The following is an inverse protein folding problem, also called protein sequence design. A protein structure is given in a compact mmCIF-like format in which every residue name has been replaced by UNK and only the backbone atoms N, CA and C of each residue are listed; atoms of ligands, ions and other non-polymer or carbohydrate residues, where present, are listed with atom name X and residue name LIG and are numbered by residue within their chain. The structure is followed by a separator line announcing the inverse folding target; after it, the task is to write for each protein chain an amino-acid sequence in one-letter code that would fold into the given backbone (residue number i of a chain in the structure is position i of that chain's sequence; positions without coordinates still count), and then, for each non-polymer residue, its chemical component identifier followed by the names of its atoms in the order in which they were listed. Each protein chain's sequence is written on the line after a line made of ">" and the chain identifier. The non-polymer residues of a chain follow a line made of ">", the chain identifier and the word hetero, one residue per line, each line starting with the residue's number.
data_IF_457404457173
#
_entry.id   IF_457404457173
#
_cell.length_a   1.000
_cell.length_b   1.000
_cell.length_c   1.000
_cell.angle_alpha   90.00
_cell.angle_beta   90.00
_cell.angle_gamma   90.00
#
_symmetry.space_group_name_H-M   'P 1'
#
loop_
_entity.id
_entity.type
_entity.pdbx_description
1 polymer ?
#
# COMPACT_ATOMS: atom_id res chain seq x y z
N UNK A 1 -11.13 -17.24 -1.63
CA UNK A 1 -9.90 -17.00 -1.92
C UNK A 1 -9.31 -18.82 -2.58
N UNK A 2 -8.62 -18.34 -3.92
CA UNK A 2 -8.28 -19.53 -4.89
C UNK A 2 -7.10 -20.12 -4.17
N UNK A 3 -6.14 -19.84 -3.38
CA UNK A 3 -5.00 -20.46 -2.68
C UNK A 3 -4.92 -20.37 -1.13
N UNK A 4 -4.32 -21.87 -0.81
CA UNK A 4 -4.38 -21.13 0.67
C UNK A 4 -3.06 -20.27 1.24
N UNK A 5 -3.53 -19.24 2.39
CA UNK A 5 -2.97 -17.74 2.60
C UNK A 5 -2.67 -17.90 3.99
N UNK A 6 -1.45 -17.48 4.60
CA UNK A 6 -1.56 -17.11 5.93
C UNK A 6 -0.61 -15.87 5.64
N UNK A 7 -0.76 -14.75 6.95
CA UNK A 7 -0.10 -13.00 6.91
C UNK A 7 -0.96 -12.50 5.43
N UNK A 8 -1.75 -12.73 5.55
CA UNK A 8 -2.44 -11.61 4.17
C UNK A 8 -2.87 -10.58 4.82
N UNK A 9 -3.01 -9.43 4.41
CA UNK A 9 -4.05 -8.29 5.07
C UNK A 9 -5.59 -8.46 4.44
N UNK A 10 -6.34 -8.17 5.32
CA UNK A 10 -7.64 -8.38 4.97
C UNK A 10 -8.00 -7.12 4.89
N UNK A 11 -9.10 -6.15 4.12
CA UNK A 11 -10.15 -4.75 4.37
C UNK A 11 -11.00 -5.17 3.22
N UNK A 12 -12.15 -4.09 3.95
CA UNK A 12 -13.44 -3.82 3.14
C UNK A 12 -13.36 -2.33 2.77
N UNK A 13 -13.92 -2.09 0.77
CA UNK A 13 -14.22 -1.01 -0.03
C UNK A 13 -14.89 -1.35 -0.94
N UNK A 14 -15.86 -0.45 -0.70
CA UNK A 14 -17.08 -0.39 -1.48
C UNK A 14 -17.56 -1.86 -1.51
N UNK A 15 -18.02 -1.99 -0.43
CA UNK A 15 -19.18 -3.10 -0.44
C UNK A 15 -18.07 -4.40 -0.46
N UNK A 16 -16.82 -4.73 -1.03
CA UNK A 16 -15.85 -5.75 -1.22
C UNK A 16 -15.01 -6.16 -0.45
N UNK A 17 -14.83 -7.15 0.06
CA UNK A 17 -13.80 -7.64 0.44
C UNK A 17 -12.67 -7.84 -0.23
N UNK A 18 -11.28 -7.46 0.48
CA UNK A 18 -10.30 -7.85 -0.68
C UNK A 18 -9.07 -8.24 0.34
N UNK A 19 -8.35 -9.06 -0.58
CA UNK A 19 -7.63 -10.23 0.13
C UNK A 19 -6.22 -10.04 -0.21
N UNK A 20 -4.89 -9.17 0.44
CA UNK A 20 -3.79 -8.81 -0.37
C UNK A 20 -2.44 -9.71 0.29
N UNK A 21 -1.72 -9.58 -0.45
CA UNK A 21 -0.40 -10.52 0.13
C UNK A 21 -0.79 -12.03 0.21
N UNK A 22 0.61 -12.55 1.56
CA UNK A 22 0.43 -13.69 2.29
C UNK A 22 1.60 -14.41 2.11
N UNK A 23 1.57 -15.65 2.38
CA UNK A 23 2.09 -16.76 2.29
C UNK A 23 1.37 -18.00 1.77
N UNK A 24 1.77 -18.83 0.81
CA UNK A 24 1.19 -19.82 -0.32
C UNK A 24 1.75 -21.20 0.78
N UNK A 25 2.17 -21.07 1.92
CA UNK A 25 2.53 -22.36 2.59
C UNK A 25 3.16 -22.62 3.88
N UNK A 26 3.82 -23.75 4.68
CA UNK A 26 4.16 -24.07 5.73
C UNK A 26 5.53 -23.24 6.34
N UNK A 27 6.55 -23.21 5.70
CA UNK A 27 7.70 -21.96 5.84
C UNK A 27 7.48 -20.76 5.72
N UNK A 28 7.42 -19.43 6.69
CA UNK A 28 7.09 -18.60 6.51
C UNK A 28 8.61 -17.66 6.25
N UNK A 29 9.83 -18.47 6.29
CA UNK A 29 11.03 -17.96 6.42
C UNK A 29 11.42 -18.48 5.02
N UNK A 30 10.91 -18.78 4.10
CA UNK A 30 10.82 -19.42 2.14
C UNK A 30 10.26 -18.13 1.63
N UNK A 31 11.34 -17.15 1.29
CA UNK A 31 10.94 -15.91 0.60
C UNK A 31 9.85 -16.26 -0.60
N UNK A 32 10.00 -17.39 -1.33
CA UNK A 32 9.58 -17.44 -2.84
C UNK A 32 8.25 -17.85 -2.32
N UNK A 33 7.54 -17.91 -1.03
CA UNK A 33 6.09 -18.30 -0.67
C UNK A 33 5.35 -17.05 -0.68
N UNK A 34 6.02 -15.81 -0.63
CA UNK A 34 5.49 -14.60 -0.44
C UNK A 34 4.66 -13.96 -1.73
N UNK A 35 3.66 -13.41 -1.62
CA UNK A 35 2.73 -13.22 -3.27
C UNK A 35 2.36 -11.51 -3.16
N UNK A 36 2.20 -11.58 -4.55
CA UNK A 36 2.10 -9.76 -4.86
C UNK A 36 0.18 -9.74 -4.86
N UNK A 37 -0.45 -11.35 -5.01
CA UNK A 37 -1.53 -11.54 -5.15
C UNK A 37 -1.86 -10.89 -4.78
N UNK A 38 -3.96 -9.96 -5.41
CA UNK A 38 -4.50 -9.45 -4.13
C UNK A 38 -6.01 -10.44 -5.38
N UNK A 39 -6.68 -10.63 -4.33
CA UNK A 39 -8.21 -10.82 -4.72
C UNK A 39 -9.50 -10.34 -4.03
N UNK A 40 -10.84 -9.80 -4.70
CA UNK A 40 -11.31 -9.15 -4.22
C UNK A 40 -12.85 -10.40 -4.14
N UNK A 41 -13.81 -9.99 -3.02
CA UNK A 41 -15.09 -10.39 -3.13
C UNK A 41 -15.83 -10.19 -3.13
N UNK A 42 -17.05 -9.75 -4.05
CA UNK A 42 -18.66 -8.81 -4.42
C UNK A 42 -19.42 -9.91 -3.82
N UNK A 43 -19.86 -8.98 -2.17
CA UNK A 43 -20.72 -9.28 -1.56
C UNK A 43 -21.78 -9.17 -2.04
N UNK A 44 -22.31 -8.35 -2.98
CA UNK A 44 -23.70 -8.14 -3.17
C UNK A 44 -24.15 -8.55 -4.45
N UNK A 45 -23.11 -9.28 -5.16
CA UNK A 45 -24.08 -10.16 -6.13
C UNK A 45 -24.59 -11.15 -5.85
N UNK A 46 -25.32 -12.30 -6.60
CA UNK A 46 -26.07 -13.41 -6.47
C UNK A 46 -25.38 -14.94 -6.32
N UNK A 47 -24.02 -14.26 -6.68
CA UNK A 47 -22.87 -15.26 -6.85
C UNK A 47 -21.62 -14.74 -6.06
N UNK A 48 -21.38 -15.22 -4.93
CA UNK A 48 -20.00 -14.66 -4.04
C UNK A 48 -19.23 -15.39 -4.42
N UNK A 49 -18.35 -14.83 -5.33
CA UNK A 49 -16.51 -14.92 -5.82
C UNK A 49 -15.70 -14.35 -5.67
N UNK A 50 -14.50 -14.71 -6.05
CA UNK A 50 -12.99 -14.03 -5.77
C UNK A 50 -12.80 -13.90 -6.94
N UNK A 51 -12.31 -12.39 -7.33
CA UNK A 51 -11.81 -12.38 -8.61
C UNK A 51 -10.16 -11.39 -7.95
N UNK A 52 -9.23 -11.98 -9.27
CA UNK A 52 -7.89 -11.15 -8.69
C UNK A 52 -8.46 -9.44 -9.75
N UNK A 53 -7.29 -8.98 -9.35
CA UNK A 53 -6.97 -7.28 -8.93
C UNK A 53 -5.40 -6.98 -9.49
N UNK A 54 -5.01 -6.03 -9.91
CA UNK A 54 -3.35 -5.81 -10.17
C UNK A 54 -2.85 -6.38 -9.16
N UNK A 55 -1.29 -6.81 -9.54
CA UNK A 55 -0.77 -7.35 -8.35
C UNK A 55 0.00 -5.91 -7.95
N UNK A 56 0.78 -5.72 -6.95
CA UNK A 56 1.69 -5.31 -6.35
C UNK A 56 2.93 -5.25 -6.51
N UNK A 57 3.50 -4.13 -6.65
CA UNK A 57 4.84 -3.81 -7.20
C UNK A 57 6.04 -4.42 -6.17
N UNK A 58 5.53 -5.05 -5.33
CA UNK A 58 6.61 -5.59 -4.13
C UNK A 58 5.95 -6.75 -3.77
N UNK A 59 6.15 -8.03 -3.45
CA UNK A 59 5.83 -9.31 -2.92
C UNK A 59 5.66 -8.87 -1.38
N UNK A 60 4.56 -8.98 -0.61
CA UNK A 60 4.46 -8.58 0.70
C UNK A 60 3.62 -9.69 1.85
N UNK A 61 4.59 -9.95 2.75
CA UNK A 61 3.61 -10.73 3.84
C UNK A 61 3.91 -9.91 5.12
N UNK A 62 3.08 -10.37 5.98
CA UNK A 62 2.54 -9.72 7.26
C UNK A 62 2.77 -8.38 6.58
N UNK A 63 1.44 -7.99 5.80
CA UNK A 63 1.32 -6.64 5.48
C UNK A 63 0.00 -6.20 6.44
N UNK A 64 0.46 -5.12 6.72
CA UNK A 64 -0.83 -3.92 7.27
C UNK A 64 -1.43 -3.68 5.80
N UNK A 65 -2.82 -3.28 6.17
CA UNK A 65 -3.55 -2.95 5.02
C UNK A 65 -5.23 -2.28 5.50
N UNK A 66 -5.06 -1.24 4.75
CA UNK A 66 -6.26 -0.71 5.45
C UNK A 66 -6.48 0.10 3.68
N UNK A 67 -8.23 0.52 4.33
CA UNK A 67 -8.61 1.59 3.23
C UNK A 67 -8.83 3.07 3.85
N UNK A 68 -8.20 4.09 2.94
CA UNK A 68 -8.79 5.47 3.22
C UNK A 68 -8.83 6.34 2.13
N UNK A 69 -9.55 7.21 2.16
CA UNK A 69 -9.99 8.09 0.96
C UNK A 69 -10.01 7.14 -0.40
N UNK A 70 -10.59 6.52 -0.46
CA UNK A 70 -11.73 5.34 -1.84
C UNK A 70 -9.90 4.95 -2.04
N UNK A 71 -9.60 4.62 -1.52
CA UNK A 71 -7.98 4.00 -2.20
C UNK A 71 -7.75 2.70 -1.22
N UNK A 72 -6.84 1.82 -1.13
CA UNK A 72 -6.35 0.72 -0.64
C UNK A 72 -4.86 1.08 -0.03
N UNK A 73 -4.18 0.65 1.22
CA UNK A 73 -2.94 1.03 1.47
C UNK A 73 -2.06 0.24 1.88
N UNK A 74 -1.10 -0.47 1.18
CA UNK A 74 -0.05 -2.02 1.50
C UNK A 74 0.75 -0.83 2.59
N UNK A 75 0.78 -1.13 3.67
CA UNK A 75 1.89 -0.49 4.35
C UNK A 75 2.92 -1.80 5.04
N UNK A 76 3.93 -1.43 4.75
CA UNK A 76 5.13 -2.44 4.99
C UNK A 76 4.96 -3.82 4.92
N UNK A 77 5.39 -4.83 5.78
CA UNK A 77 5.25 -6.15 5.52
C UNK A 77 6.79 -6.52 5.60
N UNK A 78 7.13 -8.30 4.71
CA UNK A 78 7.97 -8.36 4.60
C UNK A 78 8.26 -9.50 3.07
N UNK A 79 9.27 -9.31 2.15
CA UNK A 79 9.35 -9.53 1.06
C UNK A 79 9.77 -10.95 0.76
N UNK A 80 9.93 -11.59 1.71
CA UNK A 80 10.83 -12.87 1.91
C UNK A 80 12.50 -12.99 2.09
N UNK A 81 13.31 -11.34 2.27
CA UNK A 81 14.13 -11.40 2.11
C UNK A 81 14.44 -10.33 3.68
N UNK A 82 13.88 -9.03 3.19
CA UNK A 82 14.22 -7.92 4.55
C UNK A 82 12.55 -7.68 4.55
N UNK A 83 12.33 -6.89 5.60
CA UNK A 83 11.19 -5.86 6.33
C UNK A 83 11.20 -4.84 5.65
N UNK A 84 10.02 -4.54 4.95
CA UNK A 84 9.86 -3.42 3.91
C UNK A 84 8.98 -1.94 4.84
N UNK A 85 9.93 -1.19 4.44
CA UNK A 85 9.38 0.44 5.02
C UNK A 85 8.61 0.84 3.94
N UNK A 86 8.76 0.38 2.91
CA UNK A 86 7.68 0.99 1.59
C UNK A 86 6.30 0.87 1.99
N UNK A 87 5.51 1.56 1.40
CA UNK A 87 4.37 1.85 1.41
C UNK A 87 3.36 1.90 -0.41
N UNK A 88 2.59 1.33 -0.64
CA UNK A 88 1.99 1.19 -1.93
C UNK A 88 0.14 1.13 -1.85
N UNK A 89 -0.20 2.57 -2.41
CA UNK A 89 -1.45 2.97 -2.80
C UNK A 89 -2.39 2.30 -4.24
N UNK A 90 -3.32 1.25 -3.59
CA UNK A 90 -4.18 1.11 -4.82
C UNK A 90 -5.32 1.47 -4.89
N UNK A 91 -5.41 1.96 -6.64
CA UNK A 91 -6.30 2.99 -7.27
C UNK A 91 -7.28 2.36 -7.75
N UNK A 92 -8.78 1.48 -7.19
CA UNK A 92 -9.31 0.51 -8.00
C UNK A 92 -10.27 1.22 -9.09
N UNK A 93 -10.69 2.46 -9.42
CA UNK A 93 -10.64 3.43 -10.72
C UNK A 93 -9.71 2.95 -11.66
N UNK A 94 -8.38 3.03 -11.63
CA UNK A 94 -7.66 2.83 -12.54
C UNK A 94 -6.99 0.55 -12.15
N UNK A 95 -7.28 0.35 -11.68
CA UNK A 95 -6.62 -1.08 -11.32
C UNK A 95 -5.37 -0.77 -11.30
N UNK A 96 -4.21 0.33 -10.28
CA UNK A 96 -3.06 -0.01 -10.66
C UNK A 96 -2.61 0.72 -8.94
N UNK A 97 -1.01 0.05 -8.78
CA UNK A 97 -0.53 0.25 -7.71
C UNK A 97 0.66 1.05 -7.71
N UNK A 98 0.63 2.07 -6.86
CA UNK A 98 1.62 3.21 -6.71
C UNK A 98 2.70 3.20 -5.54
N UNK A 99 3.85 3.32 -5.83
CA UNK A 99 4.34 3.88 -4.40
C UNK A 99 3.98 5.20 -3.68
N UNK A 100 4.26 5.19 -2.60
CA UNK A 100 4.38 6.58 -1.88
C UNK A 100 5.19 6.97 -0.75
N UNK A 101 4.78 7.80 0.26
CA UNK A 101 5.56 8.12 1.25
C UNK A 101 6.21 6.34 1.96
N UNK A 102 7.42 6.20 2.22
CA UNK A 102 7.22 5.28 2.86
C UNK A 102 7.55 5.82 4.51
N UNK A 103 7.75 4.88 5.31
CA UNK A 103 7.92 4.78 6.96
C UNK A 103 9.39 5.47 7.10
N UNK A 104 9.62 5.59 8.30
CA UNK A 104 10.95 6.06 8.02
C UNK A 104 11.99 4.82 8.81
N UNK A 105 11.74 4.06 9.49
CA UNK A 105 12.14 2.46 10.23
C UNK A 105 10.85 1.42 9.92
N UNK A 106 10.80 -0.01 9.38
CA UNK A 106 10.27 -0.90 9.83
C UNK A 106 11.18 -2.34 10.02
N UNK A 107 11.20 -2.83 11.75
CA UNK A 107 11.44 -4.10 12.10
C UNK A 107 10.20 -5.05 12.64
N UNK A 108 9.43 -5.20 12.01
CA UNK A 108 8.75 -6.53 12.26
C UNK A 108 7.54 -6.33 11.49
N UNK A 109 6.07 -6.89 12.28
CA UNK A 109 4.60 -6.90 11.94
C UNK A 109 4.24 -5.30 12.47
N UNK A 110 3.49 -4.89 11.10
CA UNK A 110 2.91 -3.47 11.17
C UNK A 110 1.30 -3.48 11.64
N UNK A 111 0.83 -2.66 12.48
CA UNK A 111 -0.28 -2.36 12.95
C UNK A 111 -1.07 -1.15 12.16
N UNK A 112 -2.03 -1.21 11.42
CA UNK A 112 -2.49 0.31 10.98
C UNK A 112 -3.97 0.40 11.73
N UNK A 113 -4.42 1.51 11.72
CA UNK A 113 -5.69 2.00 12.61
C UNK A 113 -5.93 3.18 11.09
N UNK A 114 -7.51 3.57 11.05
CA UNK A 114 -7.54 4.80 10.30
C UNK A 114 -8.92 5.30 11.22
N UNK A 115 -8.30 6.55 11.79
CA UNK A 115 -9.69 7.56 12.52
C UNK A 115 -9.92 8.43 11.66
N UNK A 116 -11.25 8.61 11.75
CA UNK A 116 -12.10 9.73 11.06
C UNK A 116 -11.86 10.87 11.62
N UNK A 117 -11.46 12.03 11.34
CA UNK A 117 -10.60 13.21 11.75
C UNK A 117 -13.03 13.93 11.68
N UNK A 118 -13.65 13.47 12.66
CA UNK A 118 -14.69 13.73 13.11
C UNK A 118 -14.34 14.92 14.49
N UNK A 119 -14.49 16.18 13.72
CA UNK A 119 -14.31 16.80 15.03
C UNK A 119 -13.59 16.98 16.24
N UNK A 120 -12.35 16.66 15.81
CA UNK A 120 -10.75 16.74 16.57
C UNK A 120 -10.78 18.57 17.19
N UNK A 121 -10.93 19.00 18.29
CA UNK A 121 -10.49 20.14 18.58
C UNK A 121 -8.86 20.37 18.13
N UNK A 122 -7.98 20.85 17.18
CA UNK A 122 -7.23 20.99 16.82
C UNK A 122 -6.20 21.82 18.13
N UNK A 123 -6.64 22.00 19.54
CA UNK A 123 -5.90 22.03 20.67
C UNK A 123 -5.43 20.88 21.40
N UNK A 124 -4.46 20.47 20.07
CA UNK A 124 -3.02 19.73 21.56
C UNK A 124 -2.79 18.39 20.14
N UNK A 125 -3.29 17.92 19.41
CA UNK A 125 -3.05 16.78 18.31
C UNK A 125 -2.62 17.98 16.98
N UNK A 126 -1.19 17.82 17.03
CA UNK A 126 -0.07 18.00 15.87
C UNK A 126 -0.57 17.28 14.84
N UNK A 127 -0.79 18.02 13.39
CA UNK A 127 -1.05 16.87 12.25
C UNK A 127 -0.10 16.10 12.03
N UNK A 128 1.07 16.58 12.44
CA UNK A 128 2.79 15.83 12.66
C UNK A 128 2.37 14.68 13.31
N UNK A 129 1.40 14.61 14.08
CA UNK A 129 1.31 13.33 14.89
C UNK A 129 0.13 12.13 14.89
N UNK A 130 -0.21 12.78 13.74
CA UNK A 130 -1.54 11.54 13.07
C UNK A 130 -0.88 11.41 11.51
N UNK A 131 -0.30 12.29 11.04
CA UNK A 131 -0.28 12.29 8.94
C UNK A 131 1.60 11.61 9.51
N UNK A 132 1.27 10.40 8.82
CA UNK A 132 3.03 10.08 8.09
C UNK A 132 3.12 11.71 7.07
N UNK A 133 4.48 12.17 7.09
CA UNK A 133 4.29 13.42 6.50
C UNK A 133 4.64 12.60 5.00
N UNK A 134 3.81 13.29 4.29
CA UNK A 134 4.05 13.85 2.58
C UNK A 134 4.29 15.32 2.71
N UNK A 135 5.64 15.21 2.74
CA UNK A 135 6.69 16.22 2.16
C UNK A 135 6.62 16.26 0.64
N UNK A 136 5.71 16.84 -0.19
CA UNK A 136 6.05 16.83 -1.59
C UNK A 136 7.33 17.83 -1.81
N UNK A 137 8.28 17.62 -1.65
CA UNK A 137 8.85 18.14 -2.72
C UNK A 137 9.29 18.00 -4.21
N UNK A 138 8.42 19.12 -5.35
CA UNK A 138 8.45 18.78 -6.41
C UNK A 138 9.96 19.74 -6.51
N UNK A 139 10.87 18.75 -6.90
CA UNK A 139 12.26 18.84 -7.13
C UNK A 139 12.38 19.48 -9.00
N UNK A 140 11.74 20.44 -8.93
CA UNK A 140 12.07 22.02 -10.19
C UNK A 140 13.65 21.44 -10.57
N UNK A 141 13.27 20.44 -12.01
CA UNK A 141 14.77 20.36 -12.29
C UNK A 141 15.64 22.27 -12.77
N UNK A 142 16.51 22.37 -12.60
CA UNK A 142 16.63 24.16 -13.58
C UNK A 142 17.19 23.98 -14.91
N UNK A 143 15.80 24.99 -15.29
CA UNK A 143 15.91 25.08 -16.82
C UNK A 143 17.75 25.66 -17.22
N UNK A 144 17.91 24.40 -17.63
CA UNK A 144 19.36 24.98 -18.69
C UNK A 144 18.76 25.64 -20.34
N UNK A 145 18.69 27.08 -19.50
CA UNK A 145 18.53 27.87 -21.08
C UNK A 145 19.57 27.07 -21.62
N UNK A 146 19.04 27.64 -23.20
CA UNK A 146 20.26 27.28 -23.99
C UNK A 146 20.16 29.06 -24.71
N UNK A 147 21.38 29.47 -24.87
CA UNK A 147 21.65 30.94 -25.78
C UNK A 147 22.85 31.03 -26.75
N UNK A 148 23.36 31.23 -27.40
CA UNK A 148 23.64 30.83 -28.62
C UNK A 148 24.98 31.84 -29.39
N UNK A 149 25.75 31.78 -29.74
CA UNK A 149 26.25 32.42 -30.47
C UNK A 149 28.27 33.08 -29.77
N UNK A 150 28.54 33.60 -30.46
CA UNK A 150 29.26 34.09 -32.18
C UNK A 150 30.69 33.00 -31.95
N UNK A 151 31.15 32.53 -33.33
CA UNK A 151 33.10 32.51 -33.64
C UNK A 151 33.53 33.95 -33.60
N UNK A 152 35.04 33.83 -33.58
CA UNK A 152 35.63 34.30 -34.72
C UNK A 152 36.69 32.85 -35.58
#
# INVERSE_FOLDING_TARGET
>A
MTKHRSAAGVVALYGRIYALGGHNGLSISNPWNATTQIEHLDGCSAHVEWSYVSPMNVTRSRVALVSNMDRLWAIGGYDGMKNLSTVEMYNPHTDEWTFVSAMESHEGGVGVGVIPLENVPLDGLKLADVAFSLSSEVNESPETGTSTSSRP
#
